data_IF_378158902891
#
_entry.id   IF_378158902891
#
_cell.length_a   1.000
_cell.length_b   1.000
_cell.length_c   1.000
_cell.angle_alpha   90.00
_cell.angle_beta   90.00
_cell.angle_gamma   90.00
#
_symmetry.space_group_name_H-M   'P 1'
#
loop_
_entity.id
_entity.type
_entity.pdbx_description
1 polymer ?
#
# COMPACT_ATOMS: atom_id res chain seq x y z
N UNK A 1 -9.02 0.14 -13.87
CA UNK A 1 -9.53 -0.71 -12.86
C UNK A 1 -10.46 -0.66 -12.17
N UNK A 2 -11.36 -1.48 -11.71
CA UNK A 2 -12.20 -1.54 -10.69
C UNK A 2 -12.46 -1.47 -9.09
N UNK A 3 -12.03 -0.21 -8.51
CA UNK A 3 -11.39 -0.57 -7.60
C UNK A 3 -12.58 -0.81 -6.03
N UNK A 4 -13.87 -1.01 -6.38
CA UNK A 4 -15.35 -1.64 -5.71
C UNK A 4 -14.92 -3.01 -5.26
N UNK A 5 -14.11 -3.75 -6.11
CA UNK A 5 -14.43 -4.87 -6.56
C UNK A 5 -12.55 -5.98 -5.78
N UNK A 6 -11.96 -5.09 -5.95
CA UNK A 6 -10.57 -5.25 -5.27
C UNK A 6 -11.13 -5.78 -3.80
N UNK A 7 -10.03 -7.05 -3.42
CA UNK A 7 -9.85 -7.33 -2.35
C UNK A 7 -9.70 -6.53 -1.25
N UNK A 8 -10.51 -6.17 0.45
CA UNK A 8 -10.02 -5.23 1.15
C UNK A 8 -10.24 -6.14 2.46
N UNK A 9 -9.04 -6.19 3.26
CA UNK A 9 -8.86 -6.52 4.39
C UNK A 9 -10.24 -6.53 5.33
N UNK A 10 -10.95 -5.57 5.39
CA UNK A 10 -12.41 -5.04 6.16
C UNK A 10 -12.79 -3.52 5.06
N UNK A 11 -14.28 -3.21 5.29
CA UNK A 11 -15.02 -2.29 5.32
C UNK A 11 -14.28 -0.77 5.74
N UNK A 12 -13.11 -0.67 7.10
CA UNK A 12 -12.91 0.12 6.95
C UNK A 12 -11.41 0.28 5.93
N UNK A 13 -11.17 -0.57 5.69
CA UNK A 13 -10.02 -0.62 4.89
C UNK A 13 -9.79 -0.03 3.45
N UNK A 14 -11.43 -0.15 3.08
CA UNK A 14 -12.13 -0.22 1.81
C UNK A 14 -12.71 1.40 1.30
N UNK A 15 -13.06 1.91 2.62
CA UNK A 15 -13.46 3.25 3.28
C UNK A 15 -12.63 4.20 2.76
N UNK A 16 -11.36 4.45 3.64
CA UNK A 16 -10.22 5.41 4.01
C UNK A 16 -9.65 4.80 2.11
N UNK A 17 -9.02 3.70 1.53
CA UNK A 17 -8.69 3.78 -0.01
C UNK A 17 -9.44 4.49 -0.46
N UNK A 18 -10.90 4.46 -0.65
CA UNK A 18 -11.66 5.15 -1.74
C UNK A 18 -11.68 6.97 -1.10
N UNK A 19 -11.40 6.95 -0.10
CA UNK A 19 -11.51 8.40 0.38
C UNK A 19 -10.32 9.47 -0.39
N UNK A 20 -8.83 8.57 0.08
CA UNK A 20 -8.01 8.87 -0.97
C UNK A 20 -8.03 9.40 -2.12
N UNK A 21 -8.67 7.92 -3.01
CA UNK A 21 -9.30 7.96 -4.35
C UNK A 21 -9.85 9.76 -4.93
N UNK A 22 -10.65 10.27 -3.93
CA UNK A 22 -11.19 11.25 -3.99
C UNK A 22 -10.38 12.57 -3.98
N UNK A 23 -9.17 12.18 -3.23
CA UNK A 23 -8.49 13.39 -2.78
C UNK A 23 -7.26 13.90 -3.28
N UNK A 24 -6.81 13.01 -3.92
CA UNK A 24 -5.35 12.95 -4.33
C UNK A 24 -5.67 12.81 -5.91
N UNK A 25 -4.68 13.78 -6.71
CA UNK A 25 -5.19 14.56 -8.31
C UNK A 25 -4.33 13.75 -8.76
N UNK A 26 -2.92 13.56 -8.45
CA UNK A 26 -1.98 12.61 -9.37
C UNK A 26 -2.30 11.06 -9.19
N UNK A 27 -2.66 10.59 -10.23
CA UNK A 27 -2.19 9.07 -10.17
C UNK A 27 -1.33 8.44 -10.61
N UNK A 28 -0.35 8.53 -9.01
CA UNK A 28 0.71 7.99 -8.37
C UNK A 28 0.73 6.30 -7.87
N UNK A 29 0.80 5.73 -9.15
CA UNK A 29 0.41 4.31 -8.77
C UNK A 29 1.49 3.88 -7.38
N UNK A 30 2.22 4.13 -6.96
CA UNK A 30 3.56 4.22 -6.11
C UNK A 30 2.80 4.38 -4.84
N UNK A 31 2.36 5.91 -5.17
CA UNK A 31 1.79 6.39 -3.77
C UNK A 31 0.06 5.11 -3.48
N UNK A 32 -0.57 4.92 -4.09
CA UNK A 32 -2.02 4.30 -3.92
C UNK A 32 -1.70 2.83 -3.45
N UNK A 33 -0.74 2.05 -4.39
CA UNK A 33 -0.64 1.06 -3.95
C UNK A 33 0.12 0.69 -2.35
N UNK A 34 0.82 1.72 -2.16
CA UNK A 34 1.92 1.98 -0.42
C UNK A 34 0.15 2.25 0.66
N UNK A 35 -0.34 3.56 0.06
CA UNK A 35 -1.69 3.72 0.75
C UNK A 35 -2.71 2.85 1.18
N UNK A 36 -2.83 2.00 0.48
CA UNK A 36 -3.77 0.66 0.30
C UNK A 36 -3.32 -0.43 1.24
N UNK A 37 -1.62 -0.42 1.47
CA UNK A 37 -1.42 -1.21 2.59
C UNK A 37 -0.97 -0.47 3.65
N UNK A 38 -0.55 0.77 3.91
CA UNK A 38 -1.11 1.62 4.95
C UNK A 38 -2.04 1.35 5.94
N UNK A 39 -3.44 1.41 5.27
CA UNK A 39 -4.58 1.86 5.52
C UNK A 39 -5.28 0.13 6.29
N UNK A 40 -4.53 -1.06 5.30
CA UNK A 40 -4.79 -2.53 5.51
C UNK A 40 -5.44 -2.82 7.02
N UNK A 41 -4.91 -2.32 7.93
CA UNK A 41 -5.71 -3.16 9.28
C UNK A 41 -5.45 -1.55 10.74
N UNK A 42 -6.32 -1.80 11.09
CA UNK A 42 -6.43 -0.63 12.36
C UNK A 42 -5.07 -0.39 12.87
N UNK A 43 -4.38 -1.55 13.25
CA UNK A 43 -2.85 -1.39 14.02
C UNK A 43 -1.89 -0.70 13.03
N UNK A 44 -1.67 -1.05 11.91
CA UNK A 44 -1.00 -0.77 10.94
C UNK A 44 -1.31 0.94 11.16
N UNK A 45 -3.16 1.24 10.27
CA UNK A 45 -3.43 2.78 10.49
C UNK A 45 -2.79 3.70 11.23
N UNK A 46 -3.72 3.34 12.00
CA UNK A 46 -3.09 3.55 13.94
C UNK A 46 -2.01 4.50 14.17
N UNK A 47 -0.71 3.34 13.36
CA UNK A 47 0.66 4.25 13.39
C UNK A 47 0.80 4.64 12.60
N UNK A 48 0.57 4.32 11.50
CA UNK A 48 1.50 4.92 10.11
C UNK A 48 0.51 6.43 9.70
N UNK A 49 -0.87 6.89 9.98
CA UNK A 49 -1.71 7.96 9.44
C UNK A 49 -1.06 8.80 10.01
N UNK A 50 0.10 9.22 10.89
CA UNK A 50 0.53 11.08 11.50
C UNK A 50 1.58 11.05 10.73
N UNK A 51 1.97 10.00 9.66
CA UNK A 51 3.57 10.17 8.94
C UNK A 51 2.90 9.93 7.59
N UNK A 52 1.80 10.23 7.22
CA UNK A 52 1.46 9.65 6.20
C UNK A 52 -0.03 11.03 5.69
N UNK A 53 0.76 11.61 4.52
CA UNK A 53 0.11 12.89 3.83
C UNK A 53 -0.39 12.53 2.36
N UNK A 54 -1.13 13.31 2.17
CA UNK A 54 -1.53 13.08 0.52
C UNK A 54 -0.03 12.98 -0.62
N UNK A 55 0.77 13.93 -0.28
CA UNK A 55 1.91 14.17 -0.94
C UNK A 55 3.14 13.46 -0.03
N UNK A 56 3.26 12.85 1.00
CA UNK A 56 4.42 11.87 1.49
C UNK A 56 4.01 11.21 2.29
N UNK A 57 4.89 10.33 2.49
CA UNK A 57 5.00 9.01 3.32
C UNK A 57 6.10 8.59 3.83
N UNK A 58 6.27 8.90 5.14
CA UNK A 58 7.31 9.24 5.73
C UNK A 58 7.62 7.37 6.45
N UNK A 59 8.36 6.83 5.41
CA UNK A 59 8.97 5.32 5.78
C UNK A 59 9.65 5.19 6.72
N UNK A 60 10.56 6.22 6.96
CA UNK A 60 11.80 6.38 8.10
C UNK A 60 10.50 6.23 9.53
N UNK A 61 10.06 7.54 9.89
CA UNK A 61 9.16 7.24 11.24
C UNK A 61 8.09 6.35 11.42
N UNK A 62 7.68 5.78 10.23
CA UNK A 62 6.65 4.81 10.33
C UNK A 62 7.53 3.53 11.07
N UNK A 63 9.15 3.35 10.37
CA UNK A 63 9.03 1.83 10.69
C UNK A 63 10.00 1.72 12.05
N UNK A 64 10.32 3.24 12.82
CA UNK A 64 10.64 3.34 14.41
C UNK A 64 9.57 3.23 15.46
N UNK A 65 8.55 2.53 14.71
CA UNK A 65 7.26 2.55 15.98
C UNK A 65 7.72 1.04 16.18
N UNK A 66 7.87 0.06 15.61
CA UNK A 66 7.88 -1.27 16.51
C UNK A 66 6.95 -2.00 15.90
N UNK A 67 6.79 -2.61 14.61
CA UNK A 67 5.83 -4.00 14.19
C UNK A 67 5.70 -5.12 14.30
N UNK A 68 4.92 -5.89 14.79
CA UNK A 68 4.73 -7.25 14.28
C UNK A 68 5.11 -7.91 13.34
N UNK A 69 6.11 -8.88 12.97
CA UNK A 69 6.75 -9.33 11.62
C UNK A 69 5.86 -9.57 10.50
N UNK A 70 4.38 -9.74 10.53
CA UNK A 70 3.91 -9.84 9.13
C UNK A 70 3.54 -8.39 9.13
N UNK A 71 2.99 -7.74 9.93
CA UNK A 71 3.16 -6.03 9.88
C UNK A 71 4.65 -5.02 9.15
N UNK A 72 5.21 -5.68 9.70
CA UNK A 72 6.68 -4.64 9.13
C UNK A 72 6.95 -5.36 7.60
N UNK A 73 6.67 -6.77 7.51
CA UNK A 73 6.84 -7.24 6.07
C UNK A 73 5.84 -6.34 4.98
N UNK A 74 4.85 -6.30 5.62
CA UNK A 74 3.95 -5.37 4.71
C UNK A 74 3.97 -3.59 4.17
N UNK A 75 4.77 -3.33 5.29
CA UNK A 75 5.37 -1.86 5.70
C UNK A 75 6.37 -2.07 4.71
N UNK A 76 7.19 -2.99 4.93
CA UNK A 76 8.76 -3.23 4.11
C UNK A 76 8.12 -2.40 2.78
N UNK A 77 7.44 -3.76 1.93
CA UNK A 77 6.22 -3.82 0.63
C UNK A 77 5.76 -2.43 0.53
N UNK A 78 5.13 -2.30 1.44
CA UNK A 78 4.51 -0.21 1.15
C UNK A 78 6.09 0.42 0.80
N UNK A 79 6.65 0.33 1.13
CA UNK A 79 8.21 1.28 1.07
C UNK A 79 8.78 1.20 -0.43
N UNK A 80 8.92 -0.32 -0.30
CA UNK A 80 9.27 -1.07 -1.82
C UNK A 80 9.01 -0.67 -2.86
N UNK A 81 6.76 -0.66 -3.16
CA UNK A 81 6.55 -0.08 -3.78
C UNK A 81 6.58 1.12 -4.04
N UNK A 82 6.52 1.77 -2.75
CA UNK A 82 6.23 3.67 -3.32
C UNK A 82 7.76 4.29 -3.71
N UNK A 83 9.11 3.90 -2.87
CA UNK A 83 10.33 4.34 -3.44
C UNK A 83 10.87 3.74 -4.99
N UNK A 84 10.59 2.61 -4.81
CA UNK A 84 10.93 1.38 -5.86
C UNK A 84 12.48 0.96 -5.82
N UNK A 85 13.02 0.94 -4.27
CA UNK A 85 13.96 0.19 -3.60
C UNK A 85 13.61 -0.87 -3.77
N UNK A 86 15.61 -1.66 -3.62
CA UNK A 86 15.71 -2.94 -3.75
C UNK A 86 15.86 -4.17 -2.72
N UNK A 87 15.16 -3.17 -1.55
CA UNK A 87 15.60 -3.71 -0.33
C UNK A 87 14.82 -4.64 0.31
N UNK A 88 13.31 -5.45 0.06
CA UNK A 88 12.17 -6.34 -0.23
C UNK A 88 13.05 -7.71 -0.28
N UNK A 89 12.92 -8.24 0.46
CA UNK A 89 13.14 -9.55 0.43
C UNK A 89 11.78 -10.35 0.43
N UNK A 90 11.44 -10.68 -0.58
CA UNK A 90 10.16 -11.62 -0.43
C UNK A 90 9.75 -12.88 -0.53
N UNK A 91 10.59 -13.28 0.19
CA UNK A 91 11.01 -15.17 0.60
C UNK A 91 10.68 -14.77 1.88
N UNK A 92 11.45 -14.02 2.73
CA UNK A 92 11.38 -13.60 3.86
C UNK A 92 10.19 -13.27 4.39
N UNK A 93 9.42 -12.07 3.86
CA UNK A 93 8.04 -11.93 3.90
C UNK A 93 6.78 -12.87 3.36
N UNK A 94 7.04 -14.01 2.49
CA UNK A 94 6.13 -15.02 2.52
C UNK A 94 6.39 -15.84 3.95
N UNK A 95 7.36 -16.06 4.36
CA UNK A 95 7.32 -16.70 5.77
C UNK A 95 6.41 -16.61 7.18
N UNK A 96 6.11 -14.91 6.86
CA UNK A 96 5.65 -14.11 7.88
C UNK A 96 4.36 -13.69 7.84
N UNK A 97 3.69 -14.08 6.69
CA UNK A 97 2.64 -13.63 5.99
C UNK A 97 1.11 -14.21 6.21
N UNK A 98 0.32 -14.54 7.12
CA UNK A 98 -0.73 -14.91 6.91
C UNK A 98 -1.46 -14.65 5.91
N UNK A 99 -2.95 -15.66 5.85
CA UNK A 99 -4.31 -15.43 4.30
C UNK A 99 -4.34 -14.06 4.18
N UNK A 100 -4.60 -12.93 5.17
CA UNK A 100 -4.92 -11.55 5.20
C UNK A 100 -3.72 -10.90 4.56
N UNK A 101 -2.35 -10.77 5.20
CA UNK A 101 -1.26 -9.96 4.85
C UNK A 101 -1.19 -10.67 3.36
N UNK A 102 -0.94 -11.79 3.27
CA UNK A 102 -0.40 -12.13 1.53
C UNK A 102 -1.86 -11.54 0.92
N UNK A 103 -3.08 -11.79 1.17
CA UNK A 103 -3.84 -10.99 -0.09
C UNK A 103 -3.99 -10.14 -0.17
N UNK A 104 -3.80 -9.19 1.31
CA UNK A 104 -3.48 -7.68 1.33
C UNK A 104 -1.75 -7.51 0.40
N UNK A 105 -1.31 -7.85 0.25
CA UNK A 105 0.20 -7.62 -0.24
C UNK A 105 -0.01 -7.99 -1.76
N UNK A 106 -0.54 -9.26 -2.21
CA UNK A 106 -0.84 -9.16 -3.38
C UNK A 106 -2.07 -7.97 -4.24
N UNK A 107 -2.84 -7.47 -3.46
CA UNK A 107 -3.64 -6.84 -3.92
C UNK A 107 -2.84 -5.19 -4.31
N UNK A 108 -1.79 -5.16 -3.29
CA UNK A 108 -1.36 -3.57 -3.43
C UNK A 108 -0.21 -3.55 -4.65
N UNK A 109 0.27 -5.13 -4.94
CA UNK A 109 1.42 -5.00 -6.43
C UNK A 109 0.48 -4.85 -7.58
N UNK A 110 -0.54 -5.68 -7.23
CA UNK A 110 -1.88 -5.84 -8.58
C UNK A 110 -2.06 -3.96 -9.00
N UNK A 111 -2.50 -3.29 -7.77
CA UNK A 111 -2.77 -1.87 -7.85
C UNK A 111 -1.63 -1.19 -8.78
N UNK A 112 -0.71 -1.35 -8.03
CA UNK A 112 0.83 -0.35 -8.69
C UNK A 112 1.14 -1.19 -10.50
N UNK A 113 1.12 -2.33 -11.11
CA UNK A 113 1.20 -2.53 -12.12
C UNK A 113 0.13 -1.87 -12.87
N UNK A 114 -1.35 -2.45 -12.49
CA UNK A 114 -2.58 -1.76 -12.73
C UNK A 114 -2.59 -0.26 -13.35
N UNK A 115 -2.15 0.71 -12.25
CA UNK A 115 -2.67 1.82 -12.12
C UNK A 115 -1.21 2.63 -13.17
N UNK A 116 -0.01 2.09 -12.82
CA UNK A 116 0.79 2.54 -13.83
C UNK A 116 1.03 2.28 -15.23
N UNK A 117 0.17 1.11 -15.71
CA UNK A 117 -0.11 1.08 -17.51
C UNK A 117 -0.98 1.61 -17.64
N UNK A 118 -2.02 2.05 -17.11
CA UNK A 118 -3.23 2.90 -17.25
C UNK A 118 -2.60 4.12 -17.23
N UNK A 119 -1.98 4.77 -16.60
CA UNK A 119 -0.89 5.92 -16.90
C UNK A 119 -0.12 6.16 -18.28
N UNK A 120 0.63 5.03 -18.88
CA UNK A 120 1.06 4.88 -19.79
C UNK A 120 0.24 4.85 -20.98
N UNK A 121 -0.64 4.49 -20.69
CA UNK A 121 -1.98 4.23 -22.42
C UNK A 121 -2.15 6.33 -22.39
N UNK A 122 -2.61 7.02 -21.14
CA UNK A 122 -3.05 8.29 -21.29
C UNK A 122 -2.06 8.92 -21.71
N UNK A 123 -0.86 8.67 -21.70
CA UNK A 123 0.26 9.25 -22.33
C UNK A 123 0.53 9.44 -23.40
N UNK A 124 0.31 8.48 -24.30
CA UNK A 124 0.06 8.10 -25.42
C UNK A 124 -0.64 8.47 -26.30
N UNK A 125 -1.72 8.97 -26.40
CA UNK A 125 -3.07 9.76 -26.82
C UNK A 125 -2.97 11.05 -26.64
#
# INVERSE_FOLDING_TARGET
MNFEQIYYANSQHKEHFLALLTQKKSNESSYFAAYYILTSTKEIWSSTKRHTTLEVIDFAKILEQGFASNHKALILLAQHLYMASTNFDLDRALESWDQTSYSIALQAIKLRWSLSRESMEDFLE
#
